data_IF_764235237527
#
_entry.id   IF_764235237527
#
_cell.length_a   1.000
_cell.length_b   1.000
_cell.length_c   1.000
_cell.angle_alpha   90.00
_cell.angle_beta   90.00
_cell.angle_gamma   90.00
#
_symmetry.space_group_name_H-M   'P 1'
#
loop_
_entity.id
_entity.type
_entity.pdbx_description
1 polymer ?
#
# COMPACT_ATOMS: atom_id res chain seq x y z
N UNK A 1 2.75 8.30 -2.46
CA UNK A 1 1.95 8.47 -1.16
C UNK A 1 3.42 8.93 -0.39
N UNK A 2 2.73 9.30 0.96
CA UNK A 2 3.61 9.98 2.05
C UNK A 2 3.04 8.57 3.06
N UNK A 3 4.12 8.24 4.08
CA UNK A 3 3.75 7.12 4.75
C UNK A 3 3.03 7.68 6.42
N UNK A 4 2.78 8.65 6.90
CA UNK A 4 1.66 9.22 7.25
C UNK A 4 0.58 9.04 7.09
N UNK A 5 -0.07 9.37 6.06
CA UNK A 5 -1.50 9.03 5.46
C UNK A 5 -1.48 7.55 5.14
N UNK A 6 -1.03 6.84 5.18
CA UNK A 6 -1.32 5.31 5.33
C UNK A 6 -1.05 4.63 7.14
N UNK A 7 -0.61 5.55 7.52
CA UNK A 7 -1.15 5.03 9.04
C UNK A 7 -2.14 5.53 9.76
N UNK A 8 -2.98 6.63 9.01
CA UNK A 8 -4.50 7.02 9.32
C UNK A 8 -5.43 6.57 9.06
N UNK A 9 -5.29 5.47 8.09
CA UNK A 9 -6.26 4.50 7.70
C UNK A 9 -6.52 2.94 8.37
N UNK A 10 -7.39 2.59 8.55
CA UNK A 10 -7.97 1.31 8.88
C UNK A 10 -7.55 -0.03 8.29
N UNK A 11 -6.86 -0.89 8.62
CA UNK A 11 -6.78 -1.81 8.29
C UNK A 11 -6.97 -2.94 7.31
N UNK A 12 -8.19 -2.44 7.11
CA UNK A 12 -9.37 -3.14 5.83
C UNK A 12 -8.64 -1.79 4.43
N UNK A 13 -9.18 -0.76 4.68
CA UNK A 13 -8.78 0.50 3.31
C UNK A 13 -6.96 0.05 2.83
N UNK A 14 -6.18 -0.02 4.22
CA UNK A 14 -4.98 -0.52 3.57
C UNK A 14 -4.72 -2.05 2.89
N UNK A 15 -5.67 -2.60 2.93
CA UNK A 15 -5.61 -3.88 2.06
C UNK A 15 -6.41 -3.63 1.06
N UNK A 16 -7.49 -2.90 0.91
CA UNK A 16 -8.06 -2.55 -0.23
C UNK A 16 -6.68 -1.92 -0.86
N UNK A 17 -6.52 -0.50 -0.85
CA UNK A 17 -5.54 0.22 -1.33
C UNK A 17 -4.22 -1.02 -2.20
N UNK A 18 -3.71 -1.83 -0.88
CA UNK A 18 -2.69 -2.97 -1.74
C UNK A 18 -3.27 -3.15 -3.13
N UNK A 19 -4.63 -3.90 -2.82
CA UNK A 19 -5.46 -4.92 -4.28
C UNK A 19 -5.46 -3.86 -5.61
N UNK A 20 -5.85 -2.53 -5.06
CA UNK A 20 -6.07 -1.48 -6.25
C UNK A 20 -4.59 -1.35 -6.76
N UNK A 21 -3.47 -1.10 -6.27
CA UNK A 21 -2.00 -0.60 -6.32
C UNK A 21 -1.61 -2.52 -7.43
N UNK A 22 -2.16 -3.25 -6.80
CA UNK A 22 -1.50 -4.59 -7.64
C UNK A 22 -2.39 -4.84 -8.54
N UNK A 23 -3.51 -4.38 -9.03
CA UNK A 23 -4.07 -4.48 -10.65
C UNK A 23 -3.36 -3.42 -11.18
N UNK A 24 -2.87 -2.10 -10.85
CA UNK A 24 -2.82 -1.05 -11.61
C UNK A 24 -1.17 -1.27 -11.99
N UNK A 25 -0.20 -1.92 -11.06
CA UNK A 25 0.45 -2.48 -11.28
C UNK A 25 0.68 -4.01 -12.99
N UNK A 26 -0.43 -5.10 -12.41
CA UNK A 26 -0.54 -5.60 -13.30
C UNK A 26 -0.69 -4.95 -14.97
N UNK A 27 -1.93 -4.24 -14.83
CA UNK A 27 -2.27 -3.22 -16.25
C UNK A 27 -0.59 -2.91 -16.06
N UNK A 28 0.13 -2.24 -15.94
CA UNK A 28 2.06 -1.43 -16.10
C UNK A 28 2.10 -2.35 -16.83
N UNK A 29 2.46 -3.86 -16.35
CA UNK A 29 2.93 -5.04 -16.88
C UNK A 29 2.80 -5.34 -17.88
N UNK A 30 1.26 -5.48 -18.31
CA UNK A 30 0.77 -5.61 -19.45
C UNK A 30 1.31 -4.94 -20.91
N UNK A 31 0.76 -3.62 -20.06
CA UNK A 31 1.37 -2.52 -21.01
C UNK A 31 3.00 -2.47 -21.65
N UNK A 32 3.75 -2.94 -20.99
CA UNK A 32 5.42 -3.06 -20.91
C UNK A 32 5.60 -3.93 -21.76
N UNK A 33 4.83 -5.13 -21.78
CA UNK A 33 4.84 -6.26 -22.90
C UNK A 33 4.57 -5.50 -24.06
N UNK A 34 3.52 -4.49 -24.21
CA UNK A 34 3.43 -4.79 -25.49
C UNK A 34 4.17 -3.39 -26.57
N UNK A 35 5.06 -2.96 -25.92
CA UNK A 35 6.14 -2.02 -26.16
C UNK A 35 5.67 -0.72 -26.27
N UNK A 36 4.88 -0.34 -25.60
CA UNK A 36 4.75 1.71 -25.33
C UNK A 36 4.73 1.13 -24.04
N UNK A 37 5.86 1.74 -22.86
CA UNK A 37 5.17 1.81 -21.35
C UNK A 37 5.73 3.92 -21.46
N UNK A 38 4.61 4.83 -21.55
CA UNK A 38 5.08 6.07 -21.11
C UNK A 38 5.42 6.62 -19.96
N UNK A 39 6.08 5.55 -18.97
CA UNK A 39 6.13 6.04 -17.62
C UNK A 39 6.60 4.90 -17.26
N UNK A 40 7.85 4.49 -17.10
CA UNK A 40 8.77 3.59 -16.91
C UNK A 40 9.37 3.77 -15.02
N UNK A 41 9.15 5.08 -14.65
CA UNK A 41 9.15 5.20 -12.87
C UNK A 41 8.00 4.97 -12.24
N UNK A 42 6.46 4.95 -12.96
CA UNK A 42 5.62 4.61 -12.34
C UNK A 42 5.64 3.27 -11.67
N UNK A 43 6.23 2.72 -12.63
CA UNK A 43 6.05 1.05 -12.58
C UNK A 43 7.30 0.66 -10.76
N UNK A 44 8.23 2.01 -10.48
CA UNK A 44 9.02 1.81 -9.98
C UNK A 44 8.42 2.51 -8.69
N UNK A 45 7.32 3.22 -8.93
CA UNK A 45 6.56 3.94 -7.46
C UNK A 45 5.70 3.34 -6.98
N UNK A 46 5.01 2.34 -7.97
CA UNK A 46 3.75 1.29 -6.81
C UNK A 46 4.48 -0.01 -6.67
N UNK A 47 5.39 -0.25 -7.40
CA UNK A 47 6.30 -1.25 -6.39
C UNK A 47 6.49 -1.04 -4.66
N UNK A 48 7.31 0.55 -5.12
CA UNK A 48 7.50 1.12 -3.41
C UNK A 48 6.60 1.55 -2.84
N UNK A 49 5.08 1.54 -3.66
CA UNK A 49 4.10 1.96 -2.45
C UNK A 49 3.86 0.47 -1.58
N UNK A 50 3.53 -0.77 -2.82
CA UNK A 50 3.03 -1.94 -1.60
C UNK A 50 4.02 -2.52 -1.12
N UNK A 51 5.54 -2.17 -1.31
CA UNK A 51 6.20 -2.10 0.47
C UNK A 51 5.92 -1.84 1.26
N UNK A 52 6.04 -0.53 1.32
CA UNK A 52 5.47 0.66 2.30
C UNK A 52 4.04 -0.06 3.00
N UNK A 53 3.13 -0.63 2.36
CA UNK A 53 1.95 -1.02 2.79
C UNK A 53 2.15 -2.49 3.41
N UNK A 54 3.08 -3.13 2.88
CA UNK A 54 3.35 -4.47 3.10
C UNK A 54 4.23 -3.99 4.94
N UNK A 55 5.29 -2.80 4.95
CA UNK A 55 5.39 -2.63 5.76
C UNK A 55 4.41 -2.22 6.91
N UNK A 56 3.69 -1.36 6.64
CA UNK A 56 3.10 -0.84 7.31
C UNK A 56 2.28 -2.13 8.69
N UNK A 57 1.47 -3.51 7.58
CA UNK A 57 0.78 -3.95 7.96
C UNK A 57 1.46 -5.29 9.20
N UNK A 58 2.67 -4.89 8.77
CA UNK A 58 3.70 -5.84 9.74
C UNK A 58 4.37 -5.14 10.73
N UNK A 59 4.59 -3.80 11.17
CA UNK A 59 4.59 -2.67 11.80
C UNK A 59 3.36 -3.20 12.82
N UNK A 60 2.20 -2.93 12.30
CA UNK A 60 1.01 -3.33 12.92
C UNK A 60 1.22 -4.98 13.98
N UNK A 61 1.09 -6.02 12.90
CA UNK A 61 1.10 -7.28 13.53
C UNK A 61 2.29 -7.49 14.93
N UNK A 62 3.50 -6.72 14.67
CA UNK A 62 4.46 -6.57 15.25
C UNK A 62 4.28 -5.55 17.11
N UNK A 63 2.96 -5.13 16.69
CA UNK A 63 2.54 -3.82 17.82
C UNK A 63 4.09 -2.96 17.87
N UNK A 64 4.99 -2.73 16.93
CA UNK A 64 5.77 -1.92 17.09
C UNK A 64 4.94 -0.84 17.03
N UNK A 65 4.43 -0.27 16.15
CA UNK A 65 3.21 0.77 15.76
C UNK A 65 1.73 0.76 15.53
N UNK A 66 0.83 0.85 16.75
CA UNK A 66 -0.44 0.62 16.49
C UNK A 66 -0.94 1.10 15.50
N UNK A 67 -1.36 0.45 14.54
CA UNK A 67 -2.89 1.52 13.47
C UNK A 67 -3.80 1.71 14.26
N UNK A 68 -4.74 2.74 13.83
CA UNK A 68 -6.08 3.60 14.22
C UNK A 68 -6.42 2.57 14.89
N UNK A 69 -7.05 1.34 14.57
CA UNK A 69 -8.45 0.60 15.00
C UNK A 69 -7.58 0.73 16.69
N UNK A 70 -6.40 -0.08 16.91
CA UNK A 70 -5.92 0.01 18.44
C UNK A 70 -6.24 0.81 19.13
N UNK A 71 -6.86 2.26 19.13
CA UNK A 71 -7.08 3.68 19.60
C UNK A 71 -8.57 3.07 20.40
N UNK A 72 -9.28 2.70 18.87
CA UNK A 72 -10.92 2.68 19.24
C UNK A 72 -10.93 1.65 20.27
N UNK A 73 -10.63 0.20 19.72
CA UNK A 73 -10.47 -0.83 21.73
C UNK A 73 -10.05 -0.58 22.82
N UNK A 74 -8.86 0.93 22.96
CA UNK A 74 -9.21 1.54 24.41
C UNK A 74 -10.19 2.43 25.16
N UNK A 75 -11.50 2.70 24.26
CA UNK A 75 -12.50 3.78 24.23
C UNK A 75 -13.90 2.99 25.44
N UNK A 76 -13.81 1.31 25.46
CA UNK A 76 -14.83 1.25 25.81
C UNK A 76 -14.25 0.36 26.84
#
# INVERSE_FOLDING_TARGET
MKSSQLRELTKEEIVQKRLEIEEELFNLRLQKKLKELDNPLRLRTLRREIAKIKTILREDQLKIRPLVNAREEKKE
#
